data_IF_280050991186
#
_entry.id   IF_280050991186
#
_cell.length_a   1.000
_cell.length_b   1.000
_cell.length_c   1.000
_cell.angle_alpha   90.00
_cell.angle_beta   90.00
_cell.angle_gamma   90.00
#
_symmetry.space_group_name_H-M   'P 1'
#
loop_
_entity.id
_entity.type
_entity.pdbx_description
1 polymer ?
#
# COMPACT_ATOMS: atom_id res chain seq x y z
N UNK A 1 11.49 8.27 5.27
CA UNK A 1 12.54 7.08 6.05
C UNK A 1 13.16 7.89 7.15
N UNK A 2 13.68 8.72 6.87
CA UNK A 2 14.64 9.09 8.00
C UNK A 2 14.20 9.41 9.56
N UNK A 3 13.13 10.09 9.61
CA UNK A 3 11.63 10.10 10.64
C UNK A 3 10.85 8.90 11.35
N UNK A 4 10.21 8.24 9.74
CA UNK A 4 9.29 7.24 10.00
C UNK A 4 9.58 5.56 9.70
N UNK A 5 10.71 5.47 9.52
CA UNK A 5 11.35 4.15 9.31
C UNK A 5 11.10 3.83 7.73
N UNK A 6 11.05 2.52 7.17
CA UNK A 6 11.04 2.33 5.67
C UNK A 6 9.71 1.75 6.17
N UNK A 7 8.27 2.06 5.35
CA UNK A 7 6.97 1.98 4.56
C UNK A 7 7.38 1.35 3.43
N UNK A 8 7.50 0.08 2.99
CA UNK A 8 8.08 -0.86 1.67
C UNK A 8 6.68 -0.72 0.78
N UNK A 9 5.39 -1.30 1.79
CA UNK A 9 4.44 -1.93 0.64
C UNK A 9 3.36 -0.76 0.21
N UNK A 10 3.04 0.76 0.35
CA UNK A 10 2.82 1.57 0.13
C UNK A 10 2.78 2.17 -1.12
N UNK A 11 4.15 1.77 -1.55
CA UNK A 11 5.05 2.23 -3.20
C UNK A 11 4.20 1.31 -3.86
N UNK A 12 3.90 0.03 -3.57
CA UNK A 12 3.34 -0.85 -4.56
C UNK A 12 2.09 -0.61 -4.45
N UNK A 13 1.30 -0.38 -3.67
CA UNK A 13 -0.44 -0.73 -3.30
C UNK A 13 -0.60 0.58 -3.91
N UNK A 14 -0.40 2.32 -3.57
CA UNK A 14 -1.27 3.08 -3.91
C UNK A 14 -1.15 3.09 -5.61
N UNK A 15 0.18 2.67 -5.97
CA UNK A 15 -0.20 3.20 -7.80
C UNK A 15 -0.93 1.68 -8.47
N UNK A 16 -0.79 0.25 -7.67
CA UNK A 16 -1.60 -0.38 -8.34
C UNK A 16 -3.38 -0.06 -8.03
N UNK A 17 -4.01 0.27 -6.98
CA UNK A 17 -5.20 0.96 -6.53
C UNK A 17 -5.16 1.98 -7.81
N UNK A 18 -4.34 2.66 -7.85
CA UNK A 18 -5.09 3.80 -9.24
C UNK A 18 -4.70 3.78 -10.07
N UNK A 19 -3.71 2.63 -10.34
CA UNK A 19 -4.06 1.75 -12.06
C UNK A 19 -5.44 1.50 -12.39
N UNK A 20 -6.20 0.75 -10.91
CA UNK A 20 -7.39 0.26 -11.50
C UNK A 20 -8.58 1.19 -11.62
N UNK A 21 -8.58 2.22 -11.04
CA UNK A 21 -9.18 3.00 -11.11
C UNK A 21 -9.41 4.04 -11.97
N UNK A 22 -7.96 4.69 -12.23
CA UNK A 22 -8.30 5.62 -13.62
C UNK A 22 -7.80 5.24 -14.99
N UNK A 23 -6.91 3.88 -14.85
CA UNK A 23 -6.26 3.34 -16.00
C UNK A 23 -4.94 3.72 -15.71
N UNK A 24 -4.49 3.58 -17.59
CA UNK A 24 -2.75 3.44 -17.90
C UNK A 24 -2.51 4.88 -18.02
N UNK A 25 -2.68 6.00 -18.14
CA UNK A 25 -2.39 7.51 -18.21
C UNK A 25 -1.46 8.44 -16.85
N UNK A 26 -0.57 8.00 -17.10
CA UNK A 26 0.73 8.10 -16.17
C UNK A 26 1.03 9.58 -15.15
N UNK A 27 0.36 10.59 -16.41
CA UNK A 27 0.34 11.71 -16.12
C UNK A 27 -0.70 12.08 -15.01
N UNK A 28 -2.01 11.71 -14.91
CA UNK A 28 -2.76 11.45 -13.84
C UNK A 28 -2.33 10.46 -12.66
N UNK A 29 -2.25 9.24 -13.19
CA UNK A 29 -1.53 8.10 -12.28
C UNK A 29 -0.88 8.68 -11.51
N UNK A 30 0.34 9.34 -11.45
CA UNK A 30 1.54 9.67 -10.02
C UNK A 30 0.66 10.70 -9.28
N UNK A 31 -0.20 11.86 -9.68
CA UNK A 31 -0.77 12.54 -8.13
C UNK A 31 -1.68 11.84 -7.88
N UNK A 32 -2.66 10.90 -8.61
CA UNK A 32 -3.56 10.36 -7.73
C UNK A 32 -3.34 9.00 -7.08
N UNK A 33 -1.78 8.33 -7.27
CA UNK A 33 -1.48 7.30 -6.50
C UNK A 33 -0.66 8.15 -5.39
N UNK A 34 -0.40 9.17 -5.17
CA UNK A 34 0.54 10.19 -4.06
C UNK A 34 -1.01 10.25 -3.38
N UNK A 35 -2.22 10.95 -3.69
CA UNK A 35 -3.22 10.68 -2.87
C UNK A 35 -3.36 9.25 -2.53
N UNK A 36 -3.79 8.77 -2.56
CA UNK A 36 -3.91 6.90 -2.73
C UNK A 36 -3.12 6.43 -1.43
N UNK A 37 -1.61 6.76 -1.84
CA UNK A 37 -0.76 6.47 -0.77
C UNK A 37 -0.96 7.01 0.43
N UNK A 38 -1.12 8.51 0.22
CA UNK A 38 -1.27 9.45 1.60
C UNK A 38 -2.76 8.90 2.51
N UNK A 39 -3.30 8.57 1.93
CA UNK A 39 -4.58 8.50 2.64
C UNK A 39 -4.69 6.87 2.78
N UNK A 40 -4.09 5.90 2.54
CA UNK A 40 -3.78 4.66 2.95
C UNK A 40 -3.23 4.58 3.98
N UNK A 41 -1.74 5.71 4.18
CA UNK A 41 -1.07 5.50 5.73
C UNK A 41 -1.28 6.55 6.11
N UNK A 42 -2.45 7.80 6.52
CA UNK A 42 -3.16 8.29 7.49
C UNK A 42 -4.13 7.05 8.52
N UNK A 43 -5.12 6.35 7.01
CA UNK A 43 -6.19 5.57 7.84
C UNK A 43 -5.11 4.16 8.65
N UNK A 44 -4.12 3.79 8.00
CA UNK A 44 -3.69 2.76 8.81
C UNK A 44 -2.84 3.26 10.09
N UNK A 45 -2.47 4.74 10.14
CA UNK A 45 -1.94 5.10 11.46
C UNK A 45 -3.22 5.43 12.24
N UNK A 46 -4.06 5.85 11.84
CA UNK A 46 -5.27 6.16 12.84
C UNK A 46 -5.62 4.82 13.21
N UNK A 47 -5.93 3.76 12.58
CA UNK A 47 -6.40 2.19 13.09
C UNK A 47 -5.49 1.55 14.15
N UNK A 48 -4.06 1.85 13.32
CA UNK A 48 -3.25 1.52 14.35
C UNK A 48 -3.54 2.13 16.39
N UNK A 49 -3.44 3.05 16.09
CA UNK A 49 -3.45 4.12 17.20
C UNK A 49 -4.93 3.62 17.86
N UNK A 50 -5.89 3.61 17.16
CA UNK A 50 -7.08 3.54 18.03
C UNK A 50 -7.26 1.98 18.48
N UNK A 51 -6.79 0.87 17.85
CA UNK A 51 -7.02 -0.59 18.27
C UNK A 51 -5.82 -1.03 19.24
N UNK A 52 -4.36 -0.88 19.29
CA UNK A 52 -3.32 -0.88 19.81
C UNK A 52 -3.04 0.18 21.17
N UNK A 53 -4.27 1.20 21.67
CA UNK A 53 -3.71 1.96 22.87
C UNK A 53 -3.79 1.18 24.08
N UNK A 54 -2.80 1.90 24.61
CA UNK A 54 -1.58 2.29 25.00
C UNK A 54 -0.39 2.20 24.11
N UNK A 55 -0.19 1.36 23.25
CA UNK A 55 1.10 0.61 22.58
C UNK A 55 1.10 1.20 21.60
N UNK A 56 2.50 2.32 21.11
CA UNK A 56 2.44 2.37 19.97
C UNK A 56 3.10 1.59 19.00
N UNK A 57 1.85 1.22 18.62
CA UNK A 57 2.42 0.62 17.12
C UNK A 57 3.02 1.17 15.80
N UNK A 58 4.13 0.57 14.99
CA UNK A 58 4.58 1.26 14.03
C UNK A 58 3.56 1.23 12.94
N UNK A 59 3.36 2.52 12.40
CA UNK A 59 2.10 2.40 10.92
C UNK A 59 2.66 1.58 9.85
N UNK A 60 3.93 1.00 9.55
CA UNK A 60 4.82 0.22 9.10
C UNK A 60 4.31 -1.30 8.93
N UNK A 61 4.33 -1.91 10.27
CA UNK A 61 3.74 -2.99 10.58
C UNK A 61 1.82 -3.07 9.89
N UNK A 62 0.83 -2.39 10.61
CA UNK A 62 -0.40 -2.37 9.96
C UNK A 62 0.16 -2.47 8.69
N UNK A 63 0.60 -1.03 7.78
CA UNK A 63 0.34 -1.49 6.31
C UNK A 63 1.19 -2.25 5.56
N UNK A 64 1.59 -3.08 6.37
CA UNK A 64 2.70 -4.65 5.87
C UNK A 64 1.47 -5.46 5.63
N UNK A 65 0.79 -5.59 6.98
CA UNK A 65 -0.41 -6.59 6.77
C UNK A 65 -1.29 -6.44 5.97
N UNK A 66 -1.79 -4.94 5.09
CA UNK A 66 -2.46 -4.51 3.86
C UNK A 66 -1.35 -5.45 2.64
N UNK A 67 -0.43 -4.82 2.75
CA UNK A 67 0.40 -4.86 1.68
C UNK A 67 0.81 -6.42 1.09
N UNK A 68 1.44 -6.61 2.31
CA UNK A 68 1.16 -8.63 2.33
C UNK A 68 0.54 -9.13 1.04
N UNK A 69 -0.56 -9.53 1.84
CA UNK A 69 -1.57 -10.49 0.98
C UNK A 69 -1.83 -9.70 -0.37
N UNK A 70 -1.71 -8.57 -0.74
CA UNK A 70 -1.90 -7.90 -2.04
C UNK A 70 -0.92 -8.31 -3.04
N UNK A 71 0.64 -8.08 -2.43
CA UNK A 71 1.97 -8.45 -3.25
C UNK A 71 1.82 -10.04 -3.49
N UNK A 72 1.36 -10.72 -2.09
CA UNK A 72 1.46 -12.57 -2.77
C UNK A 72 0.28 -12.74 -3.77
N UNK A 73 -0.96 -12.60 -3.99
CA UNK A 73 -1.51 -12.35 -5.00
C UNK A 73 -1.06 -12.04 -6.02
N UNK A 74 -0.75 -10.49 -6.51
CA UNK A 74 0.06 -10.25 -7.29
C UNK A 74 1.34 -10.97 -8.24
N UNK A 75 2.34 -11.94 -7.05
CA UNK A 75 2.88 -13.12 -7.34
C UNK A 75 2.66 -14.10 -8.04
N UNK A 76 1.06 -14.59 -7.55
CA UNK A 76 0.73 -16.01 -7.41
C UNK A 76 -0.10 -15.96 -8.91
N UNK A 77 -0.57 -14.35 -9.27
CA UNK A 77 -1.52 -14.20 -10.69
C UNK A 77 -0.74 -14.57 -11.89
N UNK A 78 1.04 -13.71 -11.72
CA UNK A 78 1.79 -13.92 -12.79
C UNK A 78 2.42 -14.60 -13.43
N UNK A 79 2.35 -15.81 -12.18
CA UNK A 79 2.89 -17.05 -12.22
C UNK A 79 2.18 -18.24 -13.20
N UNK A 80 0.54 -17.72 -13.13
CA UNK A 80 -0.14 -18.80 -14.25
C UNK A 80 -0.21 -18.09 -15.59
N UNK A 81 0.29 -17.07 -15.71
CA UNK A 81 0.57 -16.77 -17.44
C UNK A 81 2.02 -17.28 -18.05
N UNK A 82 2.59 -17.60 -17.01
CA UNK A 82 4.01 -17.99 -17.62
C UNK A 82 4.22 -19.88 -18.21
N UNK A 83 2.78 -20.76 -18.00
CA UNK A 83 2.57 -21.79 -17.61
C UNK A 83 1.74 -22.66 -18.83
N UNK A 84 1.56 -21.54 -20.13
CA UNK A 84 0.26 -22.08 -21.06
C UNK A 84 0.91 -21.07 -22.47
#
# INVERSE_FOLDING_TARGET
>A
VSFTGVIGFVGLVAPHIARLAIGGDHRVLLPFSAVVGALLVVSADLVGRLAFAPVMVPVGIVVAYLGVPLFLHLLLTRRHEMST
#
